data_IF_191023207231
#
_entry.id   IF_191023207231
#
_cell.length_a   1.000
_cell.length_b   1.000
_cell.length_c   1.000
_cell.angle_alpha   90.00
_cell.angle_beta   90.00
_cell.angle_gamma   90.00
#
_symmetry.space_group_name_H-M   'P 1'
#
loop_
_entity.id
_entity.type
_entity.pdbx_description
1 polymer ?
#
# COMPACT_ATOMS: atom_id res chain seq x y z
N UNK A 1 -25.74 -24.32 -30.79
CA UNK A 1 -25.36 -23.17 -31.18
C UNK A 1 -25.56 -21.89 -29.65
N UNK A 2 -27.04 -21.46 -29.65
CA UNK A 2 -27.23 -20.33 -28.55
C UNK A 2 -27.09 -20.98 -26.97
N UNK A 3 -26.32 -22.08 -26.71
CA UNK A 3 -25.90 -22.77 -25.31
C UNK A 3 -24.90 -22.56 -25.40
N UNK A 4 -23.73 -22.40 -26.26
CA UNK A 4 -22.44 -22.27 -26.47
C UNK A 4 -22.01 -20.91 -26.01
N UNK A 5 -23.11 -19.58 -26.57
CA UNK A 5 -22.63 -18.37 -26.49
C UNK A 5 -22.96 -18.03 -24.83
N UNK A 6 -24.06 -18.26 -24.22
CA UNK A 6 -24.32 -18.76 -22.90
C UNK A 6 -22.96 -18.85 -21.57
N UNK A 7 -22.47 -19.81 -21.93
CA UNK A 7 -21.51 -20.39 -21.47
C UNK A 7 -20.06 -19.37 -22.01
N UNK A 8 -19.92 -18.92 -22.76
CA UNK A 8 -18.64 -18.28 -22.94
C UNK A 8 -19.09 -16.35 -22.64
N UNK A 9 -20.15 -16.30 -22.29
CA UNK A 9 -20.47 -14.94 -21.49
C UNK A 9 -20.20 -14.88 -20.57
N UNK A 10 -20.37 -15.91 -19.64
CA UNK A 10 -20.62 -15.98 -18.34
C UNK A 10 -19.31 -16.15 -17.99
N UNK A 11 -18.20 -16.96 -18.29
CA UNK A 11 -16.94 -17.06 -18.39
C UNK A 11 -15.73 -15.66 -18.75
N UNK A 12 -17.06 -14.98 -19.53
CA UNK A 12 -16.20 -13.42 -20.02
C UNK A 12 -16.25 -12.66 -18.29
N UNK A 13 -17.40 -12.53 -17.64
CA UNK A 13 -17.86 -11.87 -16.74
C UNK A 13 -16.95 -12.46 -15.09
N UNK A 14 -16.83 -13.34 -15.42
CA UNK A 14 -15.59 -13.47 -14.15
C UNK A 14 -14.26 -13.11 -14.13
N UNK A 15 -13.87 -13.39 -16.01
CA UNK A 15 -12.65 -13.05 -15.85
C UNK A 15 -12.00 -11.56 -15.94
N UNK A 16 -13.29 -10.60 -15.83
CA UNK A 16 -13.25 -8.85 -15.37
C UNK A 16 -13.23 -8.69 -14.05
N UNK A 17 -13.52 -9.53 -13.09
CA UNK A 17 -13.67 -9.33 -11.87
C UNK A 17 -12.24 -9.04 -11.29
N UNK A 18 -11.01 -9.54 -11.46
CA UNK A 18 -9.73 -10.15 -11.05
C UNK A 18 -8.56 -8.56 -10.82
N UNK A 19 -9.03 -7.37 -11.66
CA UNK A 19 -8.23 -6.48 -12.24
C UNK A 19 -8.83 -5.58 -10.49
N UNK A 20 -7.18 -6.13 -9.65
CA UNK A 20 -7.07 -5.52 -7.60
C UNK A 20 -6.24 -4.47 -8.40
N UNK A 21 -7.07 -3.07 -8.42
CA UNK A 21 -5.96 -2.11 -8.43
C UNK A 21 -5.56 -2.25 -6.93
N UNK A 22 -4.00 -2.58 -7.12
CA UNK A 22 -3.39 -2.16 -5.88
C UNK A 22 -2.55 -1.11 -5.96
N UNK A 23 -3.65 0.16 -4.98
CA UNK A 23 -3.31 1.59 -4.86
C UNK A 23 -2.34 1.55 -3.60
N UNK A 24 -1.66 1.45 -3.81
CA UNK A 24 -0.56 1.87 -2.37
C UNK A 24 -1.03 3.13 -2.00
N UNK A 25 -1.76 2.89 -0.89
CA UNK A 25 -2.34 4.26 -0.29
C UNK A 25 -1.04 4.66 0.55
N UNK A 26 -0.96 6.03 0.18
CA UNK A 26 0.20 7.14 0.58
C UNK A 26 -0.27 7.99 1.90
N UNK A 27 0.15 6.96 3.01
CA UNK A 27 0.10 7.59 4.43
C UNK A 27 0.79 9.50 4.31
N UNK A 28 0.53 10.55 4.98
CA UNK A 28 0.74 11.44 5.03
C UNK A 28 1.20 11.48 6.48
N UNK A 29 2.43 11.01 6.85
CA UNK A 29 2.65 11.53 8.32
C UNK A 29 3.21 13.02 9.44
N UNK A 30 3.08 13.47 8.46
CA UNK A 30 3.45 14.71 9.22
C UNK A 30 3.79 16.36 7.87
N UNK A 31 3.40 17.14 8.31
CA UNK A 31 3.25 18.84 7.73
C UNK A 31 4.83 19.32 8.30
N UNK A 32 5.79 19.77 7.56
CA UNK A 32 7.03 20.09 8.17
C UNK A 32 7.31 21.77 8.22
N UNK A 33 6.28 22.30 6.91
CA UNK A 33 6.61 23.27 6.79
C UNK A 33 6.40 24.05 5.29
N UNK A 34 6.16 25.07 5.10
CA UNK A 34 6.35 25.91 3.54
C UNK A 34 7.09 25.06 2.42
N UNK A 35 6.77 25.37 1.54
CA UNK A 35 7.76 24.99 0.35
C UNK A 35 8.82 25.83 0.07
N UNK A 36 10.02 26.36 -0.25
CA UNK A 36 10.98 27.14 -0.42
C UNK A 36 10.61 26.86 -1.95
N UNK A 37 10.62 27.95 -2.45
CA UNK A 37 10.80 28.34 -3.70
C UNK A 37 10.37 26.73 -4.45
N UNK A 38 9.19 26.33 -4.27
CA UNK A 38 8.41 24.93 -4.65
C UNK A 38 9.26 23.50 -4.58
N UNK A 39 10.29 23.83 -3.69
CA UNK A 39 11.49 22.70 -3.09
C UNK A 39 11.10 22.38 -1.66
N UNK A 40 11.18 21.09 -1.03
CA UNK A 40 11.07 20.43 0.03
C UNK A 40 12.54 19.92 0.58
N UNK A 41 13.40 19.80 1.42
CA UNK A 41 14.16 19.03 2.29
C UNK A 41 13.93 17.33 1.32
N UNK A 42 15.27 16.85 1.69
CA UNK A 42 15.33 15.21 0.68
C UNK A 42 14.73 14.35 1.79
N UNK A 43 13.67 13.70 0.97
CA UNK A 43 12.55 12.60 1.80
C UNK A 43 11.40 13.04 2.03
N UNK A 44 10.90 14.82 1.09
CA UNK A 44 9.63 15.25 1.71
C UNK A 44 9.12 15.61 0.18
N UNK A 45 8.16 16.31 0.23
CA UNK A 45 7.28 16.16 -1.01
C UNK A 45 6.38 17.59 -0.65
N UNK A 46 6.83 18.53 -2.14
CA UNK A 46 5.72 19.66 -1.45
C UNK A 46 4.72 19.90 -1.93
N UNK A 47 3.09 19.60 -1.73
CA UNK A 47 1.92 19.52 -2.02
C UNK A 47 0.68 20.54 -1.23
N UNK A 48 0.18 21.27 -2.34
CA UNK A 48 -0.33 22.76 -1.52
C UNK A 48 -0.05 23.78 -1.06
N UNK A 49 1.10 23.88 -1.37
CA UNK A 49 2.66 24.92 -0.99
C UNK A 49 2.59 24.28 0.39
N UNK A 50 2.53 22.90 1.04
CA UNK A 50 3.47 22.63 2.29
C UNK A 50 4.19 21.12 1.74
N UNK A 51 4.96 21.12 2.63
CA UNK A 51 6.39 20.25 2.73
C UNK A 51 5.19 18.88 3.66
N UNK A 52 5.65 17.54 2.98
CA UNK A 52 4.87 16.75 3.71
C UNK A 52 6.05 15.49 3.67
N UNK A 53 6.28 14.67 5.12
CA UNK A 53 6.87 13.47 5.27
C UNK A 53 6.15 12.52 4.00
N UNK A 54 7.15 11.90 3.14
CA UNK A 54 6.55 10.39 2.02
C UNK A 54 6.53 9.67 3.21
N UNK A 55 6.18 9.15 3.74
CA UNK A 55 6.12 7.70 4.25
C UNK A 55 6.22 6.57 2.96
N UNK A 56 7.31 5.89 3.42
CA UNK A 56 6.68 4.69 2.65
C UNK A 56 5.38 4.22 2.73
N UNK A 57 4.41 4.33 1.91
CA UNK A 57 2.85 3.05 2.13
C UNK A 57 3.17 2.28 2.85
N UNK A 58 2.99 2.08 4.21
CA UNK A 58 3.13 0.96 5.09
C UNK A 58 2.46 -0.17 4.17
N UNK A 59 3.29 -0.89 3.45
CA UNK A 59 2.31 -2.10 2.80
C UNK A 59 1.99 -2.90 3.54
N UNK A 60 0.41 -2.93 3.69
CA UNK A 60 -0.05 -3.59 4.84
C UNK A 60 -0.37 -5.38 4.13
N UNK A 61 0.58 -5.58 3.40
CA UNK A 61 0.59 -6.47 2.75
C UNK A 61 1.86 -7.28 3.56
N UNK A 62 1.51 -8.58 3.91
CA UNK A 62 2.22 -9.27 4.91
C UNK A 62 3.64 -9.85 4.15
N UNK A 63 4.69 -9.46 5.18
CA UNK A 63 6.18 -9.73 3.99
C UNK A 63 5.95 -11.57 4.15
N UNK A 64 5.46 -12.30 5.14
CA UNK A 64 5.45 -13.72 4.72
C UNK A 64 4.49 -13.93 6.13
N UNK A 65 5.21 -15.45 6.51
CA UNK A 65 4.15 -16.30 7.34
C UNK A 65 5.26 -15.51 8.61
N UNK A 66 4.61 -16.35 9.95
CA UNK A 66 5.17 -16.23 10.80
C UNK A 66 6.70 -17.33 11.28
N UNK A 67 7.71 -16.80 11.76
CA UNK A 67 8.84 -17.89 12.21
C UNK A 67 9.08 -17.97 13.80
N UNK A 68 8.41 -19.01 14.42
CA UNK A 68 8.46 -19.02 15.48
C UNK A 68 7.59 -18.04 16.58
N UNK A 69 6.72 -17.25 15.76
CA UNK A 69 5.69 -16.20 16.67
C UNK A 69 6.75 -15.21 16.42
N UNK A 70 8.06 -14.80 15.55
CA UNK A 70 8.60 -13.82 15.11
C UNK A 70 8.91 -12.95 13.62
N UNK A 71 9.18 -12.23 13.73
CA UNK A 71 9.02 -11.26 12.60
C UNK A 71 10.51 -10.55 12.56
N UNK A 72 10.85 -9.93 11.65
CA UNK A 72 11.91 -9.13 11.54
C UNK A 72 11.64 -7.92 11.61
N UNK A 73 12.86 -6.90 12.63
CA UNK A 73 12.76 -5.79 12.47
C UNK A 73 11.63 -4.88 11.96
N UNK A 74 10.53 -3.98 12.59
CA UNK A 74 9.45 -3.51 12.19
C UNK A 74 8.22 -4.22 11.99
N UNK A 75 8.52 -5.45 12.14
CA UNK A 75 6.82 -6.18 11.71
C UNK A 75 6.39 -7.12 12.51
N UNK A 76 5.30 -7.25 12.57
CA UNK A 76 4.39 -7.71 14.15
C UNK A 76 3.52 -9.12 13.34
N UNK A 77 4.13 -9.95 14.29
CA UNK A 77 3.13 -11.49 14.10
C UNK A 77 1.33 -11.10 14.40
N UNK A 78 1.07 -10.92 13.30
CA UNK A 78 -0.80 -10.90 13.33
C UNK A 78 -1.42 -11.71 12.56
N UNK A 79 -2.30 -12.87 12.76
CA UNK A 79 -2.61 -13.82 12.40
C UNK A 79 -1.50 -14.49 11.48
N UNK A 80 -0.74 -15.05 12.09
CA UNK A 80 0.38 -15.92 11.53
C UNK A 80 1.23 -15.04 10.01
N UNK A 81 1.18 -13.94 10.34
CA UNK A 81 1.49 -13.10 9.16
C UNK A 81 2.30 -12.22 9.71
N UNK A 82 3.54 -11.62 9.15
CA UNK A 82 4.24 -10.53 9.13
C UNK A 82 3.56 -9.37 8.66
N UNK A 83 2.86 -8.57 9.44
CA UNK A 83 2.70 -6.76 9.24
C UNK A 83 3.56 -5.98 9.97
N UNK A 84 4.50 -4.96 8.75
CA UNK A 84 5.14 -3.94 9.06
C UNK A 84 4.06 -3.65 10.43
N UNK A 85 4.60 -2.88 11.55
CA UNK A 85 4.09 -1.81 12.42
C UNK A 85 4.21 -0.39 12.19
N UNK A 86 2.78 0.31 12.09
CA UNK A 86 2.39 1.57 11.57
C UNK A 86 3.23 2.17 13.00
N UNK A 87 4.18 3.07 12.83
CA UNK A 87 4.86 3.97 13.63
C UNK A 87 6.36 4.05 13.85
N UNK A 88 6.34 3.16 12.60
CA UNK A 88 8.05 3.30 12.84
C UNK A 88 8.71 4.54 11.96
N UNK A 89 8.82 5.65 12.27
CA UNK A 89 9.60 7.11 12.11
C UNK A 89 10.67 7.07 12.75
N UNK A 90 11.80 6.67 12.42
CA UNK A 90 12.98 7.16 12.83
C UNK A 90 13.01 8.66 12.21
#
# INVERSE_FOLDING_TARGET
MIRYITIFSLLFITFTCSQEQNYEEFQVDSEIGPCEQGFCPRAYTCYENKCFRMLKAVSLTPLGPCIDNRCPENYQCQNNQCYPVSGFSR
#
